data_IF_264503805924
#
_entry.id   IF_264503805924
#
_cell.length_a   1.000
_cell.length_b   1.000
_cell.length_c   1.000
_cell.angle_alpha   90.00
_cell.angle_beta   90.00
_cell.angle_gamma   90.00
#
_symmetry.space_group_name_H-M   'P 1'
#
loop_
_entity.id
_entity.type
_entity.pdbx_description
1 polymer ?
#
# COMPACT_ATOMS: atom_id res chain seq x y z
N UNK A 1 -21.14 -25.87 11.72
CA UNK A 1 -21.56 -25.06 10.39
C UNK A 1 -22.99 -23.94 10.31
N UNK A 2 -21.72 -22.94 10.93
CA UNK A 2 -22.81 -21.81 11.28
C UNK A 2 -22.25 -20.57 10.33
N UNK A 3 -23.35 -19.95 9.84
CA UNK A 3 -23.00 -18.54 9.20
C UNK A 3 -22.22 -18.37 8.22
N UNK A 4 -22.03 -18.92 6.98
CA UNK A 4 -21.77 -18.30 6.20
C UNK A 4 -23.15 -16.97 5.73
N UNK A 5 -23.13 -16.13 6.46
CA UNK A 5 -24.22 -15.30 6.79
C UNK A 5 -23.55 -14.23 5.01
N UNK A 6 -24.83 -14.59 3.79
CA UNK A 6 -24.32 -14.58 2.66
C UNK A 6 -24.30 -12.77 2.64
N UNK A 7 -22.65 -12.57 2.53
CA UNK A 7 -22.48 -11.18 2.04
C UNK A 7 -23.01 -10.78 0.74
N UNK A 8 -24.01 -10.58 0.51
CA UNK A 8 -25.53 -10.60 -0.47
C UNK A 8 -24.72 -9.00 -0.86
N UNK A 9 -23.56 -9.16 -2.11
CA UNK A 9 -23.57 -7.68 -2.98
C UNK A 9 -24.59 -6.34 -3.18
N UNK A 10 -24.32 -5.73 -2.61
CA UNK A 10 -25.12 -4.69 -2.20
C UNK A 10 -24.92 -3.71 -3.56
N UNK A 11 -26.02 -3.00 -4.56
CA UNK A 11 -25.42 -2.20 -5.39
C UNK A 11 -24.77 -1.37 -5.38
N UNK A 12 -23.81 -0.83 -5.89
CA UNK A 12 -22.52 -0.42 -5.43
C UNK A 12 -21.39 -0.55 -5.20
N UNK A 13 -21.41 -1.52 -4.13
CA UNK A 13 -20.51 -2.11 -2.86
C UNK A 13 -19.30 -3.07 -3.84
N UNK A 14 -18.42 -2.99 -3.57
CA UNK A 14 -17.29 -3.68 -3.43
C UNK A 14 -16.70 -4.28 -2.37
N UNK A 15 -16.62 -5.77 -2.77
CA UNK A 15 -15.76 -7.46 -1.94
C UNK A 15 -14.68 -6.94 -2.04
N UNK A 16 -13.71 -6.71 -1.25
CA UNK A 16 -12.46 -7.17 -0.99
C UNK A 16 -12.02 -7.99 -0.24
N UNK A 17 -11.46 -9.13 -0.43
CA UNK A 17 -10.52 -9.82 0.34
C UNK A 17 -9.34 -9.80 1.06
N UNK A 18 -8.76 -9.40 2.15
CA UNK A 18 -7.36 -9.46 2.64
C UNK A 18 -7.12 -11.10 2.82
N UNK A 19 -5.72 -11.30 2.42
CA UNK A 19 -5.28 -12.97 2.85
C UNK A 19 -3.65 -12.23 3.67
N UNK A 20 -3.85 -12.81 4.67
CA UNK A 20 -2.93 -12.65 5.75
C UNK A 20 -2.03 -13.95 5.46
N UNK A 21 -1.35 -14.13 4.07
CA UNK A 21 -0.44 -14.97 3.70
C UNK A 21 1.02 -15.18 4.48
N UNK A 22 1.35 -16.32 4.42
CA UNK A 22 2.43 -16.34 5.58
C UNK A 22 3.69 -15.88 5.42
N UNK A 23 4.83 -15.61 6.19
CA UNK A 23 5.92 -15.03 5.85
C UNK A 23 7.00 -16.28 5.33
N UNK A 24 7.25 -15.67 4.03
CA UNK A 24 8.08 -17.12 3.62
C UNK A 24 10.01 -16.37 4.27
N UNK A 25 10.64 -17.27 3.47
CA UNK A 25 12.18 -17.25 3.79
C UNK A 25 12.75 -17.84 2.55
N UNK A 26 12.94 -16.60 1.08
CA UNK A 26 13.24 -16.82 -0.38
C UNK A 26 14.12 -16.39 -0.07
N UNK A 27 14.99 -17.29 -0.77
CA UNK A 27 16.91 -16.63 -1.08
C UNK A 27 17.49 -17.52 -2.16
N UNK A 28 16.66 -18.20 -2.85
CA UNK A 28 16.74 -18.80 -4.38
C UNK A 28 15.63 -18.93 -5.06
N UNK A 29 15.97 -19.27 -6.13
CA UNK A 29 14.68 -19.09 -7.63
C UNK A 29 13.51 -20.30 -7.61
N UNK A 30 13.69 -21.13 -6.69
CA UNK A 30 13.31 -22.49 -6.10
C UNK A 30 11.92 -21.93 -4.99
N UNK A 31 12.86 -21.28 -4.20
CA UNK A 31 11.75 -20.72 -3.03
C UNK A 31 10.99 -19.60 -3.78
N UNK A 32 11.22 -18.92 -4.07
CA UNK A 32 10.41 -17.65 -5.14
C UNK A 32 9.49 -18.42 -5.94
N UNK A 33 9.80 -19.84 -6.71
CA UNK A 33 8.55 -20.32 -7.53
C UNK A 33 7.52 -20.96 -6.72
N UNK A 34 8.16 -21.48 -5.43
CA UNK A 34 6.82 -22.05 -4.50
C UNK A 34 6.37 -21.15 -4.15
N UNK A 35 6.64 -20.05 -3.25
CA UNK A 35 5.80 -18.72 -2.64
C UNK A 35 5.17 -18.27 -3.70
N UNK A 36 5.33 -17.64 -4.84
CA UNK A 36 4.39 -17.78 -6.13
C UNK A 36 3.33 -18.78 -6.31
N UNK A 37 3.88 -20.17 -6.65
CA UNK A 37 2.37 -20.78 -7.11
C UNK A 37 1.95 -21.15 -5.45
N UNK A 38 2.50 -20.94 -4.28
CA UNK A 38 1.46 -20.57 -2.56
C UNK A 38 0.44 -19.46 -2.57
N UNK A 39 0.86 -18.31 -3.42
CA UNK A 39 -0.05 -17.38 -3.57
C UNK A 39 -0.85 -17.09 -4.81
N UNK A 40 -0.67 -18.39 -6.15
CA UNK A 40 -1.94 -18.23 -7.04
C UNK A 40 -2.84 -19.12 -6.56
N UNK A 41 -2.46 -20.69 -5.23
CA UNK A 41 -3.49 -21.22 -4.31
C UNK A 41 -4.31 -20.51 -3.71
N UNK A 42 -3.63 -19.26 -3.04
CA UNK A 42 -4.46 -18.68 -2.39
C UNK A 42 -5.53 -17.92 -2.87
N UNK A 43 -5.30 -17.30 -4.23
CA UNK A 43 -6.32 -16.20 -5.06
C UNK A 43 -7.39 -17.64 -5.27
N UNK A 44 -7.06 -19.17 -5.37
CA UNK A 44 -8.23 -19.54 -6.01
C UNK A 44 -9.06 -20.01 -4.65
N UNK A 45 -8.54 -19.94 -3.48
CA UNK A 45 -8.99 -19.96 -2.16
C UNK A 45 -9.65 -19.03 -1.90
N UNK A 46 -9.30 -18.29 -2.12
CA UNK A 46 -10.16 -17.13 -1.24
C UNK A 46 -11.15 -16.52 -2.44
N UNK A 47 -11.75 -17.04 -3.38
CA UNK A 47 -12.40 -17.28 -4.80
C UNK A 47 -13.44 -18.25 -3.84
N UNK A 48 -12.62 -19.11 -4.25
CA UNK A 48 -13.51 -20.70 -3.64
C UNK A 48 -14.42 -19.80 -2.11
N UNK A 49 -13.83 -19.67 -1.10
CA UNK A 49 -14.83 -19.07 0.14
C UNK A 49 -15.22 -17.86 -0.02
N UNK A 50 -14.85 -17.15 -0.95
CA UNK A 50 -15.93 -15.69 -0.85
C UNK A 50 -16.42 -15.08 -2.42
N UNK A 51 -16.98 -16.24 -3.31
CA UNK A 51 -17.33 -16.41 -4.94
C UNK A 51 -17.76 -14.59 -5.26
N UNK A 52 -18.06 -13.89 -4.73
CA UNK A 52 -18.21 -12.53 -4.66
C UNK A 52 -17.09 -11.37 -4.81
N UNK A 53 -15.98 -11.74 -4.17
CA UNK A 53 -14.95 -11.17 -3.96
C UNK A 53 -14.39 -10.44 -5.58
N UNK A 54 -14.43 -9.03 -5.71
CA UNK A 54 -14.13 -8.46 -6.53
C UNK A 54 -12.53 -7.83 -6.69
N UNK A 55 -11.73 -8.10 -5.55
CA UNK A 55 -10.39 -7.57 -5.24
C UNK A 55 -9.56 -8.70 -4.14
N UNK A 56 -8.69 -9.35 -4.45
CA UNK A 56 -7.65 -9.89 -3.35
C UNK A 56 -6.47 -9.05 -2.97
N UNK A 57 -6.15 -8.57 -1.97
CA UNK A 57 -5.23 -8.27 -1.13
C UNK A 57 -4.16 -8.69 -0.62
N UNK A 58 -3.18 -8.71 -1.07
CA UNK A 58 -2.34 -9.24 -0.23
C UNK A 58 -1.28 -8.77 0.22
N UNK A 59 -0.08 -8.96 1.21
CA UNK A 59 0.88 -8.57 2.06
C UNK A 59 1.78 -7.78 1.07
N UNK A 60 2.97 -6.80 1.31
CA UNK A 60 4.21 -6.23 1.07
C UNK A 60 4.83 -7.70 1.26
N UNK A 61 5.83 -8.01 0.21
CA UNK A 61 6.42 -8.83 0.20
C UNK A 61 6.10 -10.58 -0.21
N UNK A 62 4.79 -10.22 -0.39
CA UNK A 62 3.77 -11.59 -0.62
C UNK A 62 4.62 -13.20 -1.28
N UNK A 63 5.42 -13.00 -2.28
CA UNK A 63 6.22 -13.90 -2.61
C UNK A 63 7.27 -13.99 -2.53
N UNK A 64 8.14 -13.00 -1.87
CA UNK A 64 9.95 -12.77 -0.96
C UNK A 64 9.67 -12.92 -0.04
N UNK A 65 9.07 -12.53 1.29
CA UNK A 65 8.93 -12.63 2.57
C UNK A 65 9.94 -11.50 3.14
N UNK A 66 10.72 -11.49 4.24
CA UNK A 66 11.17 -10.08 4.79
C UNK A 66 12.78 -10.92 4.89
N UNK A 67 13.53 -11.49 4.13
CA UNK A 67 14.85 -12.39 3.93
C UNK A 67 15.62 -11.09 3.36
N UNK A 68 15.34 -9.72 3.12
CA UNK A 68 15.44 -8.90 2.63
C UNK A 68 17.39 -8.91 1.59
N UNK A 69 17.25 -10.16 0.73
CA UNK A 69 18.27 -10.42 0.03
C UNK A 69 18.00 -9.73 -1.40
N UNK A 70 19.83 -9.25 -1.58
CA UNK A 70 19.37 -8.14 -3.42
C UNK A 70 20.13 -9.16 -4.13
N UNK A 71 19.99 -10.69 -3.71
CA UNK A 71 20.42 -11.27 -4.85
C UNK A 71 19.22 -11.24 -5.71
N UNK A 72 20.07 -10.99 -7.21
CA UNK A 72 19.48 -9.99 -8.51
C UNK A 72 18.52 -11.66 -9.03
N UNK A 73 18.93 -13.02 -8.71
CA UNK A 73 18.63 -14.19 -9.31
C UNK A 73 17.31 -14.33 -8.69
N UNK A 74 16.77 -13.78 -7.74
CA UNK A 74 15.00 -13.74 -6.92
C UNK A 74 14.66 -12.28 -7.27
N UNK A 75 15.41 -11.26 -7.94
CA UNK A 75 14.18 -10.15 -8.17
C UNK A 75 13.41 -10.34 -9.16
N UNK A 76 12.66 -9.89 -9.68
CA UNK A 76 11.11 -9.90 -10.15
C UNK A 76 11.43 -8.98 -11.13
N UNK A 77 11.17 -9.01 -12.37
CA UNK A 77 10.46 -7.90 -13.71
C UNK A 77 8.94 -7.69 -13.52
N UNK A 78 8.38 -6.70 -14.30
CA UNK A 78 6.95 -6.47 -14.86
C UNK A 78 6.21 -7.46 -15.32
N UNK A 79 7.39 -7.94 -16.53
CA UNK A 79 7.21 -8.98 -17.48
C UNK A 79 7.48 -9.91 -17.14
N UNK A 80 8.40 -10.28 -15.75
CA UNK A 80 8.89 -11.83 -15.63
C UNK A 80 8.21 -13.26 -15.40
N UNK A 81 8.32 -13.97 -15.10
CA UNK A 81 7.42 -15.42 -14.72
C UNK A 81 6.84 -15.30 -13.48
N UNK A 82 7.09 -14.37 -12.44
CA UNK A 82 6.45 -14.55 -11.28
C UNK A 82 4.84 -13.63 -11.75
N UNK A 83 5.38 -12.25 -12.28
CA UNK A 83 4.42 -11.23 -12.24
C UNK A 83 3.07 -12.40 -13.48
N UNK A 84 3.43 -12.92 -14.53
CA UNK A 84 2.95 -13.88 -15.76
C UNK A 84 2.14 -14.57 -14.97
N UNK A 85 2.74 -15.48 -14.32
CA UNK A 85 1.81 -16.47 -13.04
C UNK A 85 0.55 -15.56 -12.22
N UNK A 86 0.71 -14.89 -11.57
CA UNK A 86 0.04 -13.84 -10.54
C UNK A 86 -1.10 -12.91 -11.68
N UNK A 87 -0.93 -12.54 -13.11
CA UNK A 87 -2.02 -12.26 -13.88
C UNK A 87 -2.23 -13.62 -14.72
N UNK A 88 -2.33 -14.43 -14.64
CA UNK A 88 -3.03 -15.83 -14.80
C UNK A 88 -4.21 -16.05 -14.05
N UNK A 89 -3.52 -16.12 -12.97
CA UNK A 89 -4.46 -16.61 -11.89
C UNK A 89 -5.39 -15.58 -11.62
N UNK A 90 -4.84 -14.49 -11.60
CA UNK A 90 -6.05 -13.10 -11.66
C UNK A 90 -7.48 -13.43 -12.94
N UNK A 91 -6.58 -13.85 -13.95
CA UNK A 91 -7.27 -13.97 -15.38
C UNK A 91 -8.49 -15.37 -15.27
N UNK A 92 -7.65 -16.22 -14.87
CA UNK A 92 -8.63 -18.00 -14.30
C UNK A 92 -9.63 -17.42 -13.42
N UNK A 93 -9.19 -16.63 -12.61
CA UNK A 93 -10.51 -17.01 -11.27
C UNK A 93 -11.27 -15.33 -11.59
N UNK A 94 -11.18 -14.20 -12.52
CA UNK A 94 -11.62 -13.41 -12.74
C UNK A 94 -12.03 -12.63 -11.63
N UNK A 95 -10.78 -11.77 -10.85
CA UNK A 95 -10.68 -11.50 -9.65
C UNK A 95 -9.95 -10.21 -10.31
N UNK A 96 -9.35 -9.05 -9.62
CA UNK A 96 -8.58 -8.10 -9.12
C UNK A 96 -7.58 -8.52 -7.96
N UNK A 97 -6.24 -8.68 -8.20
CA UNK A 97 -5.51 -9.13 -7.58
C UNK A 97 -4.12 -7.92 -7.04
N UNK A 98 -4.20 -7.44 -5.92
CA UNK A 98 -3.11 -6.35 -5.82
C UNK A 98 -1.52 -7.23 -4.83
N UNK A 99 -0.95 -7.48 -5.39
CA UNK A 99 0.51 -8.29 -4.90
C UNK A 99 1.66 -7.52 -4.68
N UNK A 100 2.96 -7.72 -3.55
CA UNK A 100 4.37 -6.52 -3.92
C UNK A 100 5.32 -7.95 -4.10
N UNK A 101 6.26 -7.25 -4.80
CA UNK A 101 7.37 -7.61 -5.40
C UNK A 101 8.29 -7.13 -5.32
N UNK A 102 9.64 -7.62 -5.19
CA UNK A 102 11.13 -6.74 -5.32
C UNK A 102 11.42 -6.73 -6.56
N UNK A 103 11.44 -5.40 -7.30
CA UNK A 103 11.68 -4.99 -8.64
C UNK A 103 13.13 -5.18 -8.68
N UNK A 104 13.55 -5.17 -9.87
CA UNK A 104 14.78 -5.30 -10.33
C UNK A 104 14.57 -3.34 -11.03
N UNK A 105 15.89 -2.71 -10.28
CA UNK A 105 15.90 -1.57 -10.56
C UNK A 105 16.65 -1.26 -12.10
N UNK A 106 15.69 -0.64 -13.31
CA UNK A 106 15.71 -0.43 -14.80
C UNK A 106 16.66 0.92 -14.89
N UNK A 107 16.99 1.29 -13.78
CA UNK A 107 17.33 3.02 -14.16
C UNK A 107 19.33 2.27 -14.00
N UNK A 108 19.64 1.98 -13.06
CA UNK A 108 20.86 1.78 -13.43
C UNK A 108 21.24 0.17 -12.56
N UNK A 109 22.04 -0.67 -13.31
CA UNK A 109 21.69 -2.30 -13.13
C UNK A 109 22.59 -2.56 -11.63
N UNK A 110 23.18 -1.71 -10.74
CA UNK A 110 24.08 -1.73 -9.86
C UNK A 110 23.37 -0.84 -8.44
N UNK A 111 21.78 0.14 -9.20
CA UNK A 111 21.06 0.46 -8.05
C UNK A 111 20.48 -0.85 -7.45
N UNK A 112 19.90 -0.10 -6.17
CA UNK A 112 19.29 -1.28 -5.09
C UNK A 112 18.00 -1.47 -5.92
N UNK A 113 17.14 -2.54 -5.80
CA UNK A 113 15.76 -2.84 -6.38
C UNK A 113 14.73 -1.61 -5.45
N UNK A 114 13.65 -2.21 -6.28
CA UNK A 114 12.37 -1.46 -5.60
C UNK A 114 11.72 -2.46 -4.73
N UNK A 115 10.70 -1.91 -4.31
CA UNK A 115 9.25 -2.75 -3.50
C UNK A 115 8.46 -2.16 -4.25
N UNK A 116 7.73 -3.01 -4.67
CA UNK A 116 7.02 -2.83 -5.90
C UNK A 116 5.61 -3.06 -5.80
N UNK A 117 4.47 -2.67 -5.33
CA UNK A 117 3.02 -3.22 -4.99
C UNK A 117 2.40 -3.08 -6.82
N UNK A 118 1.98 -4.26 -7.11
CA UNK A 118 1.17 -4.67 -8.29
C UNK A 118 -0.35 -4.89 -8.05
N UNK A 119 -1.21 -3.30 -8.85
CA UNK A 119 -2.31 -4.10 -9.48
C UNK A 119 -3.04 -4.96 -10.78
N UNK A 120 -3.55 -5.98 -10.37
CA UNK A 120 -3.56 -6.61 -11.97
C UNK A 120 -5.13 -6.56 -11.86
N UNK A 121 -5.92 -6.54 -13.06
CA UNK A 121 -7.32 -6.61 -13.19
C UNK A 121 -7.61 -7.86 -13.65
N UNK A 122 -8.70 -8.39 -13.78
CA UNK A 122 -9.51 -9.80 -13.73
C UNK A 122 -9.45 -10.03 -15.53
N UNK A 123 -8.81 -9.44 -16.05
CA UNK A 123 -8.31 -9.94 -17.46
C UNK A 123 -7.10 -10.09 -17.40
N UNK A 124 -6.29 -9.88 -16.42
CA UNK A 124 -4.84 -10.30 -16.08
C UNK A 124 -4.09 -9.20 -16.74
N UNK A 125 -4.19 -8.03 -16.87
CA UNK A 125 -3.58 -7.08 -17.20
C UNK A 125 -2.80 -5.73 -15.75
N UNK A 126 -1.70 -5.57 -15.68
CA UNK A 126 -1.41 -4.63 -14.97
C UNK A 126 -1.93 -3.42 -14.91
N UNK A 127 -3.40 -3.18 -13.85
CA UNK A 127 -3.63 -1.69 -13.98
C UNK A 127 -3.35 -0.15 -13.20
N UNK A 128 -2.59 -1.16 -12.14
CA UNK A 128 -1.64 -0.27 -11.47
C UNK A 128 -0.04 -0.84 -10.58
N UNK A 129 0.65 -0.11 -10.65
CA UNK A 129 2.20 -0.31 -9.92
C UNK A 129 2.77 0.98 -9.16
N UNK A 130 2.70 0.65 -8.13
CA UNK A 130 3.42 1.62 -7.06
C UNK A 130 4.67 1.32 -6.59
N UNK A 131 5.91 2.18 -6.50
CA UNK A 131 6.98 1.90 -5.56
C UNK A 131 6.95 2.56 -4.38
N UNK A 132 7.87 1.80 -3.27
CA UNK A 132 7.39 2.47 -2.18
C UNK A 132 8.35 3.76 -2.22
N UNK A 133 7.61 5.07 -1.62
CA UNK A 133 8.62 6.16 -1.22
C UNK A 133 8.71 6.30 0.30
N UNK A 134 8.57 5.22 0.94
CA UNK A 134 9.18 5.50 1.93
C UNK A 134 9.86 4.39 2.44
N UNK A 135 10.95 3.61 2.13
CA UNK A 135 11.66 2.42 2.78
C UNK A 135 11.68 2.77 4.10
N UNK A 136 11.85 1.84 4.56
CA UNK A 136 12.02 1.52 6.63
C UNK A 136 13.62 1.15 6.66
N UNK A 137 14.21 2.67 6.27
CA UNK A 137 15.39 2.73 6.45
C UNK A 137 16.19 2.59 8.32
N UNK A 138 17.31 2.06 8.77
CA UNK A 138 17.79 1.35 7.99
C UNK A 138 17.63 0.02 7.10
N UNK A 139 16.89 -0.71 8.02
CA UNK A 139 16.37 -2.03 7.73
C UNK A 139 15.57 -2.35 6.63
N UNK A 140 15.56 -1.47 5.77
CA UNK A 140 15.10 -1.52 4.13
C UNK A 140 16.15 -1.37 3.08
N UNK A 141 17.06 -2.05 2.45
CA UNK A 141 17.76 -1.54 1.40
C UNK A 141 17.70 -0.74 -0.04
N UNK A 142 16.08 -0.90 -0.26
CA UNK A 142 15.60 -0.84 -0.85
C UNK A 142 15.47 0.72 -2.04
N UNK A 143 15.81 1.01 -3.10
CA UNK A 143 15.56 2.49 -3.75
C UNK A 143 14.09 3.19 -3.32
N UNK A 144 13.97 4.25 -2.90
CA UNK A 144 12.65 4.88 -2.94
C UNK A 144 12.22 4.99 -4.46
N UNK A 145 11.03 4.85 -4.40
CA UNK A 145 9.99 5.57 -5.15
C UNK A 145 9.52 6.71 -5.67
N UNK A 146 9.93 7.29 -6.48
CA UNK A 146 9.62 8.84 -7.46
C UNK A 146 8.30 8.99 -8.38
N UNK A 147 7.57 8.45 -8.47
CA UNK A 147 5.82 8.16 -9.09
C UNK A 147 4.97 8.75 -8.30
N UNK A 148 5.25 9.39 -7.30
CA UNK A 148 4.17 9.92 -6.40
C UNK A 148 3.29 8.66 -5.93
N UNK A 149 1.97 9.41 -5.72
CA UNK A 149 0.87 8.90 -5.41
C UNK A 149 0.28 8.67 -6.68
N UNK A 150 -0.55 7.66 -7.05
CA UNK A 150 -0.95 7.51 -7.97
C UNK A 150 -3.11 7.13 -7.84
N UNK A 151 -3.72 7.30 -8.26
CA UNK A 151 -5.14 6.71 -8.27
C UNK A 151 -5.72 6.60 -9.56
N UNK A 152 -5.83 4.93 -9.15
CA UNK A 152 -6.67 4.16 -10.41
C UNK A 152 -7.89 3.62 -9.88
N UNK A 153 -8.80 3.28 -11.68
CA UNK A 153 -10.26 2.70 -11.72
C UNK A 153 -10.15 1.33 -11.07
N UNK A 154 -10.41 0.95 -10.24
CA UNK A 154 -10.42 -0.68 -9.35
C UNK A 154 -11.70 -1.14 -10.02
N UNK A 155 -12.35 -2.36 -9.43
CA UNK A 155 -13.49 -2.82 -9.78
C UNK A 155 -14.41 -2.21 -9.59
N UNK A 156 -15.24 -2.46 -10.41
CA UNK A 156 -16.58 -1.34 -10.69
C UNK A 156 -16.47 0.22 -10.62
N UNK A 157 -15.17 0.47 -11.59
CA UNK A 157 -15.21 2.25 -11.09
C UNK A 157 -14.78 2.77 -10.10
N UNK A 158 -14.21 1.92 -9.25
CA UNK A 158 -14.29 2.82 -7.41
C UNK A 158 -12.86 2.66 -7.75
N UNK A 159 -12.25 4.42 -7.20
CA UNK A 159 -11.17 4.79 -7.54
C UNK A 159 -10.31 4.59 -6.06
N UNK A 160 -9.26 3.81 -6.88
CA UNK A 160 -7.81 3.12 -5.45
C UNK A 160 -7.12 3.94 -5.56
N UNK A 161 -6.19 3.93 -4.06
CA UNK A 161 -4.95 4.33 -4.45
C UNK A 161 -4.17 2.97 -3.42
N UNK A 162 -2.88 2.47 -3.73
CA UNK A 162 -2.07 1.51 -3.04
C UNK A 162 -0.82 2.54 -2.50
N UNK A 163 -0.74 2.25 -1.32
CA UNK A 163 0.62 2.42 -0.60
C UNK A 163 1.46 0.95 0.10
N UNK A 164 2.50 1.26 0.78
CA UNK A 164 3.24 0.11 0.88
C UNK A 164 3.62 0.71 2.45
N UNK A 165 3.12 -0.10 3.52
CA UNK A 165 3.83 -0.51 4.93
C UNK A 165 4.26 1.26 5.36
N UNK A 166 5.20 1.25 5.76
CA UNK A 166 5.86 2.13 6.20
C UNK A 166 5.63 4.03 5.44
N UNK A 167 5.21 4.03 4.39
CA UNK A 167 4.27 5.02 3.66
C UNK A 167 2.91 5.58 4.13
N UNK A 168 2.34 4.05 5.15
CA UNK A 168 0.88 4.39 6.14
C UNK A 168 1.12 4.88 7.03
N UNK A 169 2.47 5.43 7.71
CA UNK A 169 2.84 6.23 8.77
C UNK A 169 2.91 7.71 8.80
N UNK A 170 2.94 8.19 7.33
CA UNK A 170 3.31 9.79 6.59
C UNK A 170 1.47 9.91 6.07
N UNK A 171 0.74 10.91 7.35
CA UNK A 171 -0.33 11.29 6.71
C UNK A 171 -0.41 12.31 5.35
N UNK A 172 0.21 12.88 4.99
CA UNK A 172 0.61 13.06 3.91
C UNK A 172 0.24 12.00 2.49
N UNK A 173 0.69 10.44 2.26
CA UNK A 173 0.50 9.90 1.80
C UNK A 173 -1.17 9.58 1.63
N UNK A 174 -1.87 9.69 2.51
CA UNK A 174 -3.50 9.45 2.52
C UNK A 174 -3.84 10.18 1.87
N UNK A 175 -3.23 11.76 2.62
CA UNK A 175 -4.19 12.88 2.33
C UNK A 175 -4.26 13.19 0.40
N UNK A 176 -2.58 12.86 -0.30
CA UNK A 176 -2.47 12.96 -1.52
C UNK A 176 -3.60 12.12 -2.44
N UNK A 177 -3.66 10.91 -1.54
CA UNK A 177 -4.18 9.50 -2.18
C UNK A 177 -6.44 10.46 -2.56
N UNK A 178 -6.35 11.05 -1.07
CA UNK A 178 -7.85 11.27 -1.06
C UNK A 178 -8.04 12.54 -1.94
N UNK A 179 -6.92 13.64 -1.65
CA UNK A 179 -6.84 14.81 -2.59
C UNK A 179 -7.55 14.39 -4.40
N UNK A 180 -6.30 13.43 -4.81
CA UNK A 180 -6.56 12.66 -5.63
C UNK A 180 -8.12 12.48 -6.14
N UNK A 181 -8.36 11.90 -5.28
CA UNK A 181 -9.82 11.31 -5.43
C UNK A 181 -10.18 9.67 -5.18
N UNK A 182 -8.85 9.42 -4.63
CA UNK A 182 -9.17 7.92 -3.91
C UNK A 182 -10.43 7.76 -2.94
N UNK A 183 -11.13 6.84 -3.06
CA UNK A 183 -12.23 6.28 -2.35
C UNK A 183 -11.82 5.36 -1.28
N UNK A 184 -10.59 4.20 -1.78
CA UNK A 184 -10.56 3.32 -0.97
C UNK A 184 -8.83 3.09 -0.76
N UNK A 185 -8.18 3.22 0.40
CA UNK A 185 -6.58 3.11 0.32
C UNK A 185 -6.18 2.12 0.37
N UNK A 186 -5.85 1.13 -0.20
CA UNK A 186 -4.81 -0.33 -0.16
C UNK A 186 -3.57 -0.21 0.84
N UNK A 187 -3.37 -0.98 1.43
CA UNK A 187 -2.13 -0.99 1.77
C UNK A 187 -1.81 -2.12 2.42
N UNK A 188 -0.35 -2.66 1.90
CA UNK A 188 0.07 -3.73 2.26
C UNK A 188 1.63 -3.68 2.85
N UNK A 189 1.49 -4.51 3.51
CA UNK A 189 2.75 -4.43 4.69
C UNK A 189 2.97 -5.81 5.23
N UNK A 190 4.08 -5.74 5.56
CA UNK A 190 5.01 -6.46 6.35
C UNK A 190 5.94 -6.65 7.39
N UNK A 191 4.99 -5.74 8.35
CA UNK A 191 5.52 -5.56 9.63
C UNK A 191 5.21 -6.60 10.44
N UNK A 192 6.26 -6.65 11.81
CA UNK A 192 6.50 -7.50 12.73
C UNK A 192 6.12 -6.72 14.07
N UNK A 193 5.08 -8.11 14.80
CA UNK A 193 4.63 -8.37 16.04
C UNK A 193 4.87 -6.57 17.07
N UNK A 194 5.70 -6.05 17.07
CA UNK A 194 5.60 -4.75 18.02
C UNK A 194 5.08 -3.53 17.51
N UNK A 195 4.93 -3.48 16.45
CA UNK A 195 3.96 -2.46 15.97
C UNK A 195 2.43 -2.23 15.83
N UNK A 196 1.61 -3.07 16.62
CA UNK A 196 0.12 -3.27 16.00
C UNK A 196 -0.45 -2.06 16.47
N UNK A 197 -0.54 -1.42 17.35
CA UNK A 197 -0.72 0.13 18.06
C UNK A 197 -1.00 1.26 16.67
N UNK A 198 0.36 1.13 16.46
CA UNK A 198 1.02 2.17 15.10
C UNK A 198 -0.25 1.57 14.50
N UNK A 199 -0.09 0.35 13.73
CA UNK A 199 -0.94 -0.02 12.81
C UNK A 199 -2.59 0.21 12.96
N UNK A 200 -3.21 -0.19 13.90
CA UNK A 200 -4.06 0.37 14.21
C UNK A 200 -4.93 1.62 13.99
N UNK A 201 -3.86 2.80 14.69
CA UNK A 201 -3.87 4.13 14.67
C UNK A 201 -3.97 4.81 13.57
N UNK A 202 -2.76 4.04 12.80
CA UNK A 202 -2.50 5.13 11.32
C UNK A 202 -3.64 4.29 10.14
N UNK A 203 -4.06 3.26 10.19
CA UNK A 203 -4.92 2.78 9.34
C UNK A 203 -6.85 3.97 9.21
N UNK A 204 -6.93 3.98 10.56
CA UNK A 204 -7.94 4.42 11.35
C UNK A 204 -8.13 5.76 10.73
N UNK A 205 -6.78 6.33 11.17
CA UNK A 205 -6.49 7.89 11.05
C UNK A 205 -6.43 8.32 9.70
N UNK A 206 -6.30 7.02 9.06
CA UNK A 206 -5.76 7.74 7.57
C UNK A 206 -7.34 7.64 6.82
N UNK A 207 -8.35 6.39 7.21
CA UNK A 207 -9.40 6.44 7.11
C UNK A 207 -9.89 8.05 7.40
N UNK A 208 -10.56 8.28 8.48
CA UNK A 208 -11.14 8.83 9.19
C UNK A 208 -11.25 10.70 8.85
N UNK A 209 -9.66 11.17 8.67
CA UNK A 209 -9.20 11.98 8.52
C UNK A 209 -9.39 12.52 6.89
N UNK A 210 -9.71 11.45 5.94
CA UNK A 210 -9.74 11.38 4.22
C UNK A 210 -10.74 10.98 3.90
N UNK A 211 -11.92 10.77 4.53
CA UNK A 211 -13.15 10.34 4.00
C UNK A 211 -12.78 9.41 3.13
N UNK A 212 -12.72 8.17 3.67
CA UNK A 212 -12.15 7.14 2.56
C UNK A 212 -11.90 5.99 3.65
N UNK A 213 -12.29 4.69 2.61
CA UNK A 213 -11.82 3.45 3.75
C UNK A 213 -10.94 3.16 3.10
N UNK A 214 -9.72 2.35 4.45
CA UNK A 214 -8.65 1.62 4.41
C UNK A 214 -8.81 0.48 4.47
N UNK A 215 -8.21 -0.49 3.47
CA UNK A 215 -8.06 -1.65 3.41
C UNK A 215 -6.89 -2.80 3.74
N UNK A 216 -6.40 -2.70 4.74
CA UNK A 216 -4.78 -2.98 4.87
C UNK A 216 -4.16 -4.61 5.52
N UNK A 217 -3.26 -5.11 4.96
CA UNK A 217 -2.53 -6.47 4.93
C UNK A 217 -1.48 -6.58 5.37
N UNK A 218 -1.05 -7.64 6.46
CA UNK A 218 0.13 -7.42 6.78
C UNK A 218 0.88 -9.21 6.90
N UNK A 219 1.81 -9.77 6.56
CA UNK A 219 2.25 -10.80 6.56
C UNK A 219 1.96 -11.73 8.06
N UNK A 220 1.43 -12.87 7.90
CA UNK A 220 1.39 -13.48 8.77
C UNK A 220 2.44 -14.66 9.58
N UNK A 221 2.68 -14.85 10.49
CA UNK A 221 3.70 -16.00 10.84
C UNK A 221 4.74 -15.44 11.50
N UNK A 222 5.63 -16.72 10.87
CA UNK A 222 7.33 -16.87 11.29
C UNK A 222 8.07 -17.50 10.37
N UNK A 223 8.90 -16.88 10.00
CA UNK A 223 10.37 -17.56 9.31
C UNK A 223 11.16 -17.97 9.81
N UNK A 224 11.22 -18.32 11.36
CA UNK A 224 12.86 -18.41 11.90
C UNK A 224 13.18 -17.02 12.26
N UNK A 225 13.29 -16.22 11.82
CA UNK A 225 13.94 -14.88 12.17
C UNK A 225 13.01 -13.65 12.64
N UNK A 226 11.97 -13.54 11.70
CA UNK A 226 11.03 -12.47 12.14
C UNK A 226 9.65 -12.96 12.30
N UNK A 227 8.80 -12.42 12.94
CA UNK A 227 7.41 -12.67 13.31
C UNK A 227 6.49 -11.62 12.90
N UNK A 228 5.60 -12.20 11.95
CA UNK A 228 4.72 -10.74 11.51
C UNK A 228 3.47 -11.50 12.09
N UNK A 229 2.61 -9.90 11.86
CA UNK A 229 1.65 -10.12 13.13
C UNK A 229 0.08 -10.39 12.12
N UNK A 230 0.25 -10.21 10.77
CA UNK A 230 -1.22 -10.41 10.23
C UNK A 230 -1.92 -9.43 10.61
N UNK A 231 -3.24 -9.56 11.10
CA UNK A 231 -4.13 -8.13 11.52
C UNK A 231 -4.64 -7.47 10.37
N UNK A 232 -5.32 -8.20 9.15
CA UNK A 232 -5.63 -7.58 8.10
C UNK A 232 -6.82 -6.72 8.79
N UNK A 233 -7.04 -5.45 8.14
CA UNK A 233 -7.91 -4.54 8.59
C UNK A 233 -8.60 -3.84 7.91
N UNK A 234 -10.04 -3.97 8.01
CA UNK A 234 -10.92 -3.05 7.18
C UNK A 234 -11.43 -1.68 7.79
N UNK A 235 -10.79 -0.65 7.94
CA UNK A 235 -11.84 0.16 8.39
C UNK A 235 -12.87 1.60 7.54
N UNK A 236 -13.94 2.00 8.18
CA UNK A 236 -14.93 2.81 7.31
C UNK A 236 -14.58 4.31 7.16
N UNK A 237 -14.98 5.34 6.48
CA UNK A 237 -14.23 6.44 6.96
C UNK A 237 -14.83 7.42 7.74
N UNK A 238 -15.59 6.39 8.99
CA UNK A 238 -15.70 7.35 10.27
C UNK A 238 -14.38 6.83 11.06
N UNK A 239 -13.53 6.12 10.95
CA UNK A 239 -12.43 5.38 11.51
C UNK A 239 -12.93 4.43 12.35
N UNK A 240 -13.96 3.83 12.11
CA UNK A 240 -14.84 2.64 12.87
C UNK A 240 -13.49 1.21 11.90
N UNK A 241 -13.86 -0.14 13.02
CA UNK A 241 -13.27 -0.81 12.11
C UNK A 241 -14.02 -1.72 11.49
N UNK A 242 -14.34 -2.24 10.92
CA UNK A 242 -15.62 -3.01 9.77
C UNK A 242 -14.88 -4.71 9.92
N UNK A 243 -14.03 -4.79 9.36
CA UNK A 243 -13.34 -6.19 9.96
C UNK A 243 -12.17 -6.63 10.86
N UNK A 244 -11.45 -7.19 10.76
CA UNK A 244 -10.23 -7.55 11.59
C UNK A 244 -10.11 -9.20 11.31
N UNK A 245 -8.47 -9.54 11.18
CA UNK A 245 -8.02 -10.35 11.00
C UNK A 245 -7.05 -10.76 12.60
N UNK A 246 -6.84 -11.88 12.33
CA UNK A 246 -6.21 -12.69 14.09
C UNK A 246 -4.56 -12.61 13.90
N UNK A 247 -3.85 -12.80 13.03
CA UNK A 247 -2.50 -13.00 12.50
C UNK A 247 -1.78 -14.00 12.39
N UNK A 248 -3.22 -15.10 12.06
CA UNK A 248 -3.05 -16.66 11.59
C UNK A 248 -2.27 -16.44 10.74
N UNK A 249 -1.63 -16.89 9.85
CA UNK A 249 -0.97 -17.39 8.19
C UNK A 249 -2.04 -17.66 7.61
N UNK A 250 -1.96 -17.77 6.35
CA UNK A 250 -3.11 -17.98 5.22
C UNK A 250 -4.55 -17.68 5.86
N UNK A 251 -4.67 -16.82 6.62
CA UNK A 251 -6.52 -16.76 6.97
C UNK A 251 -6.74 -15.40 6.07
N UNK A 252 -8.08 -15.87 5.58
CA UNK A 252 -9.14 -14.99 4.06
C UNK A 252 -10.14 -14.23 5.18
N UNK A 253 -9.79 -12.89 5.19
CA UNK A 253 -10.54 -11.73 5.70
C UNK A 253 -11.85 -11.27 4.26
N UNK A 254 -12.66 -10.82 4.21
CA UNK A 254 -13.90 -10.21 3.33
C UNK A 254 -14.29 -9.60 3.69
N UNK A 255 -14.67 -8.17 3.52
CA UNK A 255 -15.73 -6.99 3.74
C UNK A 255 -15.91 -6.18 2.48
N UNK A 256 -17.43 -6.06 2.71
CA UNK A 256 -17.87 -5.37 1.74
C UNK A 256 -17.35 -3.81 2.07
N UNK A 257 -17.05 -2.85 0.97
CA UNK A 257 -16.80 -1.50 1.22
C UNK A 257 -18.33 -0.99 0.68
N UNK A 258 -19.11 0.10 0.84
CA UNK A 258 -20.44 0.78 0.58
C UNK A 258 -19.94 2.27 -0.12
N UNK A 259 -19.07 1.76 -0.87
CA UNK A 259 -18.26 3.05 -1.98
C UNK A 259 -19.30 4.63 -1.72
N UNK A 260 -20.51 4.15 -2.39
CA UNK A 260 -21.86 5.45 -2.42
C UNK A 260 -21.76 6.09 -0.90
N UNK A 261 -21.00 5.52 0.04
CA UNK A 261 -21.71 6.37 1.54
C UNK A 261 -19.93 7.02 1.71
N UNK A 262 -18.90 7.00 1.09
CA UNK A 262 -17.88 7.64 1.06
C UNK A 262 -18.41 9.06 -0.21
N UNK A 263 -18.79 8.42 -0.85
CA UNK A 263 -19.50 9.95 -1.98
C UNK A 263 -20.37 10.26 -1.33
N UNK A 264 -20.96 10.16 -0.75
CA UNK A 264 -22.53 10.75 -0.20
C UNK A 264 -21.81 11.75 1.38
N UNK A 265 -20.78 11.24 2.03
CA UNK A 265 -19.93 11.61 2.72
C UNK A 265 -19.70 12.94 2.45
N UNK A 266 -18.64 12.47 1.54
CA UNK A 266 -17.87 14.02 0.43
C UNK A 266 -19.10 15.29 0.21
N UNK A 267 -19.99 14.71 -0.58
CA UNK A 267 -20.92 16.07 -0.70
C UNK A 267 -21.34 16.91 0.72
N UNK A 268 -21.81 16.14 1.58
CA UNK A 268 -22.46 16.53 2.91
C UNK A 268 -21.75 16.93 3.33
N UNK A 269 -20.92 17.07 3.67
CA UNK A 269 -19.42 17.79 4.59
C UNK A 269 -19.37 16.84 6.23
N UNK A 270 -20.31 15.84 6.31
CA UNK A 270 -20.95 14.87 7.29
C UNK A 270 -19.55 15.04 8.31
N UNK A 271 -18.79 14.80 8.29
CA UNK A 271 -17.64 14.44 9.09
C UNK A 271 -16.63 16.03 9.73
N UNK A 272 -16.19 16.10 10.68
CA UNK A 272 -15.62 17.37 11.23
C UNK A 272 -13.87 16.77 10.92
N UNK A 273 -12.88 17.73 10.60
CA UNK A 273 -11.02 17.55 10.55
C UNK A 273 -10.84 16.88 9.35
N UNK A 274 -11.75 16.42 8.97
CA UNK A 274 -11.13 16.04 7.58
C UNK A 274 -10.82 16.60 5.86
N UNK A 275 -10.17 16.08 5.29
CA UNK A 275 -9.71 16.85 3.98
C UNK A 275 -10.71 17.97 3.31
N UNK A 276 -11.60 17.17 2.90
CA UNK A 276 -13.11 18.01 2.86
C UNK A 276 -13.78 19.42 2.92
N UNK A 277 -12.96 19.94 4.53
CA UNK A 277 -13.21 20.89 5.01
C UNK A 277 -11.90 21.80 4.96
N UNK A 278 -11.00 21.33 4.60
CA UNK A 278 -10.33 22.21 4.13
C UNK A 278 -10.75 22.75 2.89
N UNK A 279 -11.71 23.07 1.84
CA UNK A 279 -12.40 23.70 1.02
C UNK A 279 -13.07 25.00 1.74
N UNK A 280 -13.55 25.52 2.84
CA UNK A 280 -13.44 26.53 3.78
C UNK A 280 -12.13 27.17 3.57
N UNK A 281 -11.11 26.54 4.10
CA UNK A 281 -9.34 26.94 4.24
C UNK A 281 -9.40 27.98 2.48
N UNK A 282 -9.60 27.15 1.65
CA UNK A 282 -9.07 27.45 0.37
C UNK A 282 -10.45 28.48 -0.06
N UNK A 283 -11.23 28.18 0.55
CA UNK A 283 -12.17 29.65 0.01
C UNK A 283 -11.73 31.05 0.32
N UNK A 284 -11.27 31.10 1.85
CA UNK A 284 -10.88 31.81 2.71
C UNK A 284 -9.26 32.90 1.94
N UNK A 285 -8.54 31.42 1.25
CA UNK A 285 -7.48 32.27 0.84
C UNK A 285 -7.97 32.83 -0.35
N UNK A 286 -8.69 32.32 -1.29
CA UNK A 286 -8.98 32.88 -2.12
C UNK A 286 -9.34 34.51 -2.48
N UNK A 287 -10.40 34.57 -1.13
CA UNK A 287 -11.23 35.24 -0.84
C UNK A 287 -10.99 36.55 -0.12
N UNK A 288 -10.14 35.98 0.92
CA UNK A 288 -9.69 36.61 1.75
C UNK A 288 -8.13 37.38 2.07
N UNK A 289 -7.42 37.22 0.62
CA UNK A 289 -6.20 37.69 0.67
C UNK A 289 -5.25 36.98 0.96
N UNK A 290 -5.38 35.85 1.82
CA UNK A 290 -4.13 35.05 1.94
C UNK A 290 -3.80 34.21 1.13
N UNK A 291 -3.23 34.60 0.30
CA UNK A 291 -2.64 33.95 -1.65
C UNK A 291 -1.58 32.72 -1.10
N UNK A 292 -0.89 33.03 0.42
CA UNK A 292 0.12 31.73 0.64
C UNK A 292 -0.38 30.43 1.18
N UNK A 293 0.26 29.52 1.33
CA UNK A 293 -0.61 28.29 2.54
C UNK A 293 0.31 28.39 3.38
N UNK A 294 -0.98 28.26 4.46
CA UNK A 294 -0.74 28.90 6.21
C UNK A 294 0.49 28.02 6.56
N UNK A 295 0.26 26.71 5.72
CA UNK A 295 1.49 25.76 6.77
C UNK A 295 2.66 25.52 6.43
N UNK A 296 3.72 26.09 7.36
CA UNK A 296 4.66 26.33 7.51
C UNK A 296 5.83 25.92 6.67
N UNK A 297 5.44 23.87 7.64
CA UNK A 297 6.16 22.90 7.02
C UNK A 297 5.95 22.35 5.05
N UNK A 298 5.04 22.71 5.02
CA UNK A 298 4.67 22.26 3.58
C UNK A 298 5.28 23.26 2.54
N UNK A 299 5.52 25.01 3.09
CA UNK A 299 6.01 25.87 2.37
C UNK A 299 7.50 25.32 2.20
N UNK A 300 7.91 25.17 3.49
CA UNK A 300 9.30 24.92 3.47
C UNK A 300 9.96 23.63 2.97
N UNK A 301 9.23 22.24 3.05
CA UNK A 301 9.24 21.32 2.69
C UNK A 301 9.46 21.58 0.90
N UNK A 302 8.42 21.87 0.25
CA UNK A 302 8.42 22.40 -1.58
C UNK A 302 9.78 23.00 -1.77
N UNK A 303 9.99 24.07 -0.57
CA UNK A 303 11.47 25.01 -0.84
C UNK A 303 12.41 23.78 -0.76
N UNK A 304 12.95 22.82 -0.24
CA UNK A 304 13.64 22.10 -0.12
C UNK A 304 14.59 22.46 1.28
N UNK A 305 13.83 23.55 2.43
CA UNK A 305 13.67 23.22 3.35
C UNK A 305 14.23 22.41 4.71
N UNK A 306 13.47 21.75 4.51
CA UNK A 306 13.11 20.91 5.88
C UNK A 306 14.53 19.90 5.91
N UNK A 307 15.24 20.35 7.01
CA UNK A 307 15.96 19.91 7.86
C UNK A 307 15.63 18.87 9.17
N UNK A 308 16.28 17.79 8.39
CA UNK A 308 15.86 16.66 9.87
C UNK A 308 17.07 16.99 10.88
N UNK A 309 17.20 16.44 12.04
CA UNK A 309 17.66 16.75 12.83
C UNK A 309 19.29 16.95 12.32
N UNK A 310 20.18 17.66 12.91
CA UNK A 310 21.72 17.71 12.07
C UNK A 310 22.48 16.28 12.04
N UNK A 311 22.59 15.61 12.91
CA UNK A 311 23.40 14.25 13.47
C UNK A 311 22.78 13.02 12.49
N UNK A 312 22.38 12.77 12.03
CA UNK A 312 21.79 11.50 11.52
C UNK A 312 22.56 11.24 10.39
N UNK A 313 23.66 10.50 9.97
CA UNK A 313 24.19 9.95 8.98
C UNK A 313 23.36 8.28 9.00
N UNK A 314 22.67 8.47 7.57
CA UNK A 314 22.03 7.19 7.30
C UNK A 314 22.90 6.43 6.68
N UNK A 315 23.06 5.32 7.58
CA UNK A 315 24.27 4.39 7.37
C UNK A 315 23.79 3.57 6.37
N UNK A 316 23.51 3.66 5.25
CA UNK A 316 23.17 2.51 3.82
C UNK A 316 24.19 0.96 4.54
N UNK A 317 23.33 0.04 4.23
CA UNK A 317 24.10 -1.46 4.58
C UNK A 317 25.27 -2.20 3.88
N UNK A 318 25.78 -1.05 3.13
CA UNK A 318 26.91 -1.30 2.65
C UNK A 318 28.33 -0.85 2.44
N UNK A 319 27.70 -0.04 3.45
CA UNK A 319 29.10 0.68 4.25
C UNK A 319 29.20 2.13 3.53
N UNK A 320 28.85 2.79 2.36
CA UNK A 320 28.69 4.40 2.08
C UNK A 320 27.55 5.28 2.81
N UNK A 321 28.28 5.83 3.58
CA UNK A 321 27.67 6.82 4.16
C UNK A 321 26.94 7.79 3.26
N UNK A 322 25.70 8.10 2.63
CA UNK A 322 25.09 9.22 1.97
C UNK A 322 24.56 10.03 2.68
N UNK A 323 25.04 11.01 2.91
CA UNK A 323 24.56 12.48 3.25
C UNK A 323 23.22 12.38 2.83
N UNK A 324 21.95 12.79 3.58
CA UNK A 324 20.71 13.24 3.32
C UNK A 324 20.69 14.60 2.54
N UNK A 325 21.48 15.46 2.76
CA UNK A 325 22.00 16.30 1.98
C UNK A 325 22.01 16.06 0.15
N UNK A 326 23.14 15.28 0.23
CA UNK A 326 23.50 14.92 -1.39
C UNK A 326 22.21 14.01 -1.97
N UNK A 327 21.52 13.11 -1.25
CA UNK A 327 20.57 12.50 -2.45
C UNK A 327 19.54 13.42 -2.14
N UNK A 328 18.94 14.46 -1.79
CA UNK A 328 17.87 15.07 -1.62
C UNK A 328 18.35 16.42 -2.54
N UNK A 329 19.50 17.14 -2.76
CA UNK A 329 20.15 17.71 -3.83
C UNK A 329 19.85 17.36 -5.15
N UNK A 330 20.64 16.27 -5.32
CA UNK A 330 20.39 15.51 -6.76
C UNK A 330 19.11 15.24 -7.29
N UNK A 331 18.17 14.45 -6.44
CA UNK A 331 16.98 14.77 -6.83
C UNK A 331 15.85 15.83 -6.78
N UNK A 332 16.52 16.96 -6.00
CA UNK A 332 15.71 18.74 -6.62
C UNK A 332 16.20 18.66 -7.78
N UNK A 333 17.57 18.93 -8.44
CA UNK A 333 17.83 19.53 -9.56
C UNK A 333 17.33 18.76 -10.43
N UNK A 334 17.29 17.65 -10.44
CA UNK A 334 16.57 16.93 -11.81
C UNK A 334 14.75 16.99 -11.88
N UNK A 335 14.57 17.18 -10.98
CA UNK A 335 13.13 17.58 -10.90
C UNK A 335 12.64 18.79 -11.61
N UNK A 336 13.42 20.17 -11.59
CA UNK A 336 13.29 21.49 -11.59
C UNK A 336 14.17 22.06 -13.15
N UNK A 337 14.44 21.19 -13.33
CA UNK A 337 15.66 21.11 -14.87
C UNK A 337 14.77 20.46 -15.99
N UNK A 338 13.87 19.69 -15.80
CA UNK A 338 13.08 18.88 -16.79
C UNK A 338 11.98 20.40 -16.97
#
# INVERSE_FOLDING_TARGET
MSGLGGLNKTSGGIVIAAVQSQLFHVTTPLDLSKATEHICSLVRQAKRAYPFTDLILFPEYCIHGLSMSMSASIMCTLSGPEVAALKKVCKEEKVWGVFSIMEVNSISPDANPWNTGITINADGEIANYYRKMHPWVPVEPWYPGNQGISVFEGPGGVKMSLIICHDGMFPEMAREAAYKGAEVLLRTAGYTSPIRQSWELTNRSNAFTNLMFTASVALAGSDGTFRSMGEAMFVGPEGDILARGDGTPDNIIACELRVEEVRRKRREWGVENNLFQFGHRGYVAVNGGAGDCPYTYMRDLMRGKYKQAEDEQVVVRDGTSCSFEKATADYVDEIFQG
#
